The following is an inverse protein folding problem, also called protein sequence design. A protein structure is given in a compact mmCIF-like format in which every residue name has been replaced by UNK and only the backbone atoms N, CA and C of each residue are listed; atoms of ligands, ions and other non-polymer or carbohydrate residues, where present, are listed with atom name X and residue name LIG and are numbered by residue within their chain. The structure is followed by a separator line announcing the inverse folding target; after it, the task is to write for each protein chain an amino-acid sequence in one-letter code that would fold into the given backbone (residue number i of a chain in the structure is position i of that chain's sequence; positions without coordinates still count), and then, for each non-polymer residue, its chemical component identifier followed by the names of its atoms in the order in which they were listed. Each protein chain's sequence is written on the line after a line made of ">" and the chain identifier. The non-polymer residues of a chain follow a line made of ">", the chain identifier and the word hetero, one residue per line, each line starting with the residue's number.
data_IF_997375178562
#
_entry.id   IF_997375178562
#
_cell.length_a   1.000
_cell.length_b   1.000
_cell.length_c   1.000
_cell.angle_alpha   90.00
_cell.angle_beta   90.00
_cell.angle_gamma   90.00
#
_symmetry.space_group_name_H-M   'P 1'
#
loop_
_entity.id
_entity.type
_entity.pdbx_description
1 polymer ?
#
# COMPACT_ATOMS: atom_id res chain seq x y z
N UNK A 1 -7.43 10.70 11.80
CA UNK A 1 -7.24 9.50 12.23
C UNK A 1 -5.41 9.95 11.71
N UNK A 2 -4.53 9.94 12.35
CA UNK A 2 -3.19 10.40 11.80
C UNK A 2 -1.99 9.18 11.20
N UNK A 3 -1.60 9.25 10.48
CA UNK A 3 -0.53 7.79 9.89
C UNK A 3 0.26 7.45 11.24
N UNK A 4 0.72 8.37 11.42
CA UNK A 4 1.75 7.89 12.72
C UNK A 4 0.99 7.41 14.12
N UNK A 5 -0.02 7.13 14.55
CA UNK A 5 -1.23 6.43 15.14
C UNK A 5 -1.54 5.34 14.80
N UNK A 6 -1.84 5.11 13.05
CA UNK A 6 -1.70 3.93 12.37
C UNK A 6 -0.74 3.09 12.58
N UNK A 7 0.77 3.65 12.13
CA UNK A 7 1.90 2.90 12.30
C UNK A 7 2.23 2.56 13.19
N UNK A 8 2.15 3.08 14.68
CA UNK A 8 2.35 2.57 15.57
C UNK A 8 1.40 1.51 16.49
N UNK A 9 0.41 1.56 15.62
CA UNK A 9 -0.41 0.31 16.30
C UNK A 9 0.49 -0.74 15.17
N UNK A 10 -0.02 -0.77 13.66
CA UNK A 10 0.85 -1.86 12.74
C UNK A 10 1.89 -2.53 13.33
N UNK A 11 3.26 -1.93 13.61
CA UNK A 11 4.09 -2.48 14.01
C UNK A 11 4.16 -3.19 15.28
N UNK A 12 3.21 -3.27 16.10
CA UNK A 12 2.75 -4.36 17.03
C UNK A 12 2.27 -5.64 16.47
N UNK A 13 1.40 -5.68 15.30
CA UNK A 13 1.01 -7.00 14.91
C UNK A 13 2.13 -7.71 13.95
N UNK A 14 1.73 -9.48 14.57
CA UNK A 14 2.53 -10.07 14.43
C UNK A 14 2.92 -10.34 12.73
N UNK A 15 4.20 -10.48 12.74
CA UNK A 15 4.80 -10.56 11.55
C UNK A 15 4.98 -8.98 10.46
N UNK A 16 4.55 -8.06 10.99
CA UNK A 16 4.80 -6.78 10.54
C UNK A 16 6.30 -6.37 10.57
N UNK A 17 6.58 -5.44 9.27
CA UNK A 17 7.84 -5.25 8.53
C UNK A 17 7.33 -3.70 8.42
N UNK A 18 7.98 -2.75 8.72
CA UNK A 18 7.78 -1.39 8.29
C UNK A 18 9.13 -0.71 7.78
N UNK A 19 9.07 -0.11 6.96
CA UNK A 19 10.04 0.60 6.30
C UNK A 19 10.90 2.31 6.97
N UNK A 20 11.35 2.65 6.37
CA UNK A 20 12.12 4.23 6.62
C UNK A 20 11.66 5.32 5.53
N UNK A 21 10.91 5.81 5.52
CA UNK A 21 11.12 7.08 4.18
C UNK A 21 12.11 8.23 5.09
N UNK A 22 12.23 8.63 3.49
CA UNK A 22 12.88 10.36 4.11
C UNK A 22 12.23 10.95 5.15
N UNK A 23 10.91 11.33 5.65
CA UNK A 23 10.33 11.88 6.91
C UNK A 23 10.25 10.89 7.69
N UNK A 24 10.00 9.42 7.99
CA UNK A 24 10.12 8.87 9.23
C UNK A 24 10.87 9.61 10.62
N UNK A 25 9.62 9.11 11.44
CA UNK A 25 9.69 10.31 12.88
C UNK A 25 10.66 10.14 13.59
N UNK A 26 11.18 8.90 13.53
CA UNK A 26 12.56 8.82 14.67
C UNK A 26 13.93 8.48 13.94
N UNK A 27 13.82 8.04 12.39
CA UNK A 27 15.00 7.08 11.27
C UNK A 27 14.78 7.66 10.24
N UNK A 28 14.88 8.74 9.76
CA UNK A 28 14.66 9.30 8.27
C UNK A 28 15.75 8.74 7.80
N UNK A 29 15.41 8.87 6.16
CA UNK A 29 16.30 8.16 5.16
C UNK A 29 16.15 9.03 3.81
N UNK A 30 17.17 10.48 4.34
CA UNK A 30 16.66 11.20 3.38
C UNK A 30 17.29 10.95 1.48
N UNK A 31 18.26 9.82 1.30
CA UNK A 31 18.32 9.39 0.19
C UNK A 31 17.22 8.78 -0.60
N UNK A 32 16.24 8.41 -0.33
CA UNK A 32 14.46 8.17 -0.77
C UNK A 32 13.65 9.55 -1.27
N UNK A 33 14.16 10.73 -0.65
CA UNK A 33 13.83 11.73 -1.33
C UNK A 33 13.07 12.38 -2.62
N UNK A 34 14.28 11.72 -3.70
CA UNK A 34 14.04 12.23 -4.74
C UNK A 34 13.45 11.37 -5.51
N UNK A 35 13.70 9.99 -5.43
CA UNK A 35 12.94 8.55 -5.88
C UNK A 35 11.35 8.94 -5.43
N UNK A 36 11.10 8.92 -4.22
CA UNK A 36 9.50 9.38 -3.94
C UNK A 36 9.06 10.50 -4.57
N UNK A 37 10.01 11.96 -4.87
CA UNK A 37 9.80 13.29 -5.83
C UNK A 37 9.21 12.51 -7.37
N UNK A 38 10.27 12.15 -7.44
CA UNK A 38 9.93 11.54 -8.97
C UNK A 38 8.82 10.64 -8.96
N UNK A 39 8.83 9.61 -8.12
CA UNK A 39 7.23 8.94 -8.13
C UNK A 39 5.98 9.96 -8.03
N UNK A 40 6.03 10.48 -7.28
CA UNK A 40 5.06 11.27 -7.23
C UNK A 40 4.34 12.49 -8.71
N UNK A 41 5.94 12.64 -9.37
CA UNK A 41 5.53 13.82 -10.38
C UNK A 41 5.01 12.90 -11.65
N UNK A 42 5.25 11.40 -11.67
CA UNK A 42 4.72 10.25 -12.75
C UNK A 42 3.68 10.48 -12.37
N UNK A 43 3.30 10.32 -11.07
CA UNK A 43 1.88 9.73 -10.15
C UNK A 43 1.44 10.99 -9.66
N UNK A 44 0.71 12.05 -10.00
CA UNK A 44 0.15 13.08 -9.46
C UNK A 44 -1.09 12.94 -8.90
N UNK A 45 -2.40 12.07 -9.55
CA UNK A 45 -3.66 11.32 -8.75
C UNK A 45 -3.55 11.29 -7.41
N UNK A 46 -1.92 10.71 -7.38
CA UNK A 46 -1.77 9.70 -5.67
C UNK A 46 -1.58 11.07 -4.49
N UNK A 47 -1.59 12.14 -4.86
CA UNK A 47 -1.12 13.28 -3.98
C UNK A 47 -2.76 14.07 -3.83
N UNK A 48 -3.69 13.37 -4.36
CA UNK A 48 -5.57 13.49 -3.69
C UNK A 48 -5.33 12.97 -2.29
N UNK A 49 -4.72 11.86 -2.48
CA UNK A 49 -4.66 10.76 -0.79
C UNK A 49 -3.68 11.29 0.30
N UNK A 50 -3.86 12.23 1.03
CA UNK A 50 -2.68 13.15 1.99
C UNK A 50 -1.99 11.85 2.59
N UNK A 51 -2.62 10.78 3.31
CA UNK A 51 -2.51 9.76 3.88
C UNK A 51 -1.66 8.62 3.52
N UNK A 52 -2.05 8.61 2.12
CA UNK A 52 -0.95 7.85 1.57
C UNK A 52 0.05 8.51 1.07
N UNK A 53 0.46 10.01 0.89
CA UNK A 53 1.36 10.60 0.96
C UNK A 53 2.72 10.94 1.97
N UNK A 54 1.38 10.92 3.31
CA UNK A 54 2.28 10.91 4.79
C UNK A 54 3.18 8.95 4.38
N UNK A 55 2.02 8.27 4.55
CA UNK A 55 2.97 6.97 4.81
C UNK A 55 3.59 6.60 3.56
N UNK A 56 3.86 7.10 2.28
CA UNK A 56 4.76 6.59 1.06
C UNK A 56 6.49 7.71 1.91
N UNK A 57 5.90 8.80 2.51
CA UNK A 57 6.84 9.77 2.91
C UNK A 57 7.54 9.47 4.08
N UNK A 58 6.63 8.93 4.95
CA UNK A 58 7.41 8.33 6.32
C UNK A 58 7.81 7.26 6.61
N UNK A 59 7.16 6.26 5.76
CA UNK A 59 7.37 4.85 6.35
C UNK A 59 8.05 4.05 4.85
N UNK A 60 7.83 4.65 3.56
CA UNK A 60 8.17 4.29 2.26
C UNK A 60 7.98 2.56 1.98
N UNK A 61 6.86 1.93 2.70
CA UNK A 61 6.73 0.79 2.64
C UNK A 61 6.25 -0.04 3.55
N UNK A 62 5.54 -1.04 4.19
CA UNK A 62 5.27 -1.82 4.87
C UNK A 62 4.64 -3.28 4.77
N UNK A 63 4.71 -4.14 5.51
CA UNK A 63 4.19 -5.74 5.17
C UNK A 63 4.04 -6.15 6.40
N UNK A 64 3.20 -7.53 6.53
CA UNK A 64 2.87 -8.65 7.68
C UNK A 64 3.26 -9.63 7.17
N UNK A 65 4.38 -11.07 6.70
CA UNK A 65 4.45 -11.88 6.62
C UNK A 65 4.32 -12.98 8.04
N UNK A 66 3.19 -13.76 7.67
CA UNK A 66 2.79 -15.21 8.57
C UNK A 66 2.75 -16.02 7.61
N UNK A 67 3.62 -16.55 7.82
CA UNK A 67 3.52 -17.79 5.93
C UNK A 67 3.02 -18.79 7.05
N UNK A 68 2.28 -19.87 6.47
CA UNK A 68 1.35 -19.56 5.21
C UNK A 68 -0.16 -19.55 5.31
N UNK A 69 -0.87 -18.47 6.11
CA UNK A 69 -1.71 -17.99 6.36
C UNK A 69 -2.03 -16.56 6.29
N UNK A 70 -0.87 -15.58 6.42
CA UNK A 70 -1.30 -13.74 5.45
C UNK A 70 0.45 -13.90 4.80
N UNK A 71 -0.06 -13.33 4.45
CA UNK A 71 1.36 -12.39 3.21
C UNK A 71 -0.09 -10.89 3.28
N UNK A 72 0.97 -10.06 3.75
CA UNK A 72 0.69 -8.37 3.48
C UNK A 72 1.51 -7.89 2.98
N UNK A 73 1.43 -7.12 1.70
CA UNK A 73 2.72 -6.30 1.04
C UNK A 73 2.35 -5.10 0.05
N UNK A 74 2.33 -4.25 1.03
CA UNK A 74 2.04 -2.51 0.56
C UNK A 74 3.29 -1.95 0.20
N UNK A 75 3.06 -1.49 -1.11
CA UNK A 75 4.02 -1.12 -2.22
C UNK A 75 4.71 -0.02 -1.39
N UNK A 76 5.97 0.04 -1.91
CA UNK A 76 7.23 1.31 -1.69
C UNK A 76 8.05 1.32 -2.08
N UNK A 77 9.66 1.31 -1.18
CA UNK A 77 10.41 1.55 -1.42
C UNK A 77 11.70 1.44 -0.56
N UNK A 78 11.26 0.49 -0.14
CA UNK A 78 12.16 -0.43 1.02
C UNK A 78 12.66 -2.46 0.08
N UNK A 79 13.59 -2.63 0.41
CA UNK A 79 14.35 -3.34 0.00
C UNK A 79 13.62 -5.04 0.04
N UNK A 80 12.29 -4.84 1.55
CA UNK A 80 12.11 -6.14 2.05
C UNK A 80 10.52 -6.70 1.20
N UNK A 81 10.01 -5.41 0.73
CA UNK A 81 8.94 -6.09 -0.07
C UNK A 81 8.61 -5.46 -1.92
N UNK A 82 7.77 -5.55 -2.39
CA UNK A 82 7.54 -5.32 -3.49
C UNK A 82 7.82 -3.76 -3.78
N UNK A 83 9.36 -3.48 -4.38
CA UNK A 83 9.48 -2.16 -4.79
C UNK A 83 8.40 -1.21 -6.04
N UNK A 84 7.56 -0.60 -5.72
CA UNK A 84 6.63 0.20 -6.42
C UNK A 84 7.06 0.86 -8.25
N UNK A 85 8.20 1.29 -8.43
CA UNK A 85 9.04 1.43 -9.59
C UNK A 85 10.17 0.82 -10.06
N UNK A 86 10.55 -0.26 -9.29
CA UNK A 86 11.28 -0.90 -10.09
C UNK A 86 11.01 -2.44 -10.78
N UNK A 87 9.96 -2.85 -10.66
CA UNK A 87 9.04 -4.17 -11.19
C UNK A 87 9.06 -3.82 -12.27
N UNK A 88 9.10 -4.37 -13.58
CA UNK A 88 8.13 -4.28 -14.58
C UNK A 88 7.09 -4.40 -14.79
N UNK A 89 6.30 -4.58 -13.43
CA UNK A 89 4.61 -4.36 -13.83
C UNK A 89 4.11 -3.20 -13.39
N UNK A 90 3.67 -2.42 -14.42
CA UNK A 90 3.16 -1.52 -14.71
C UNK A 90 2.09 -1.39 -13.62
N UNK A 91 1.73 -1.08 -12.89
CA UNK A 91 0.71 -0.68 -11.50
C UNK A 91 -0.70 -0.03 -11.67
N UNK A 92 -0.29 0.70 -12.92
CA UNK A 92 -1.71 1.19 -13.44
C UNK A 92 -1.95 0.40 -14.63
N UNK A 93 -3.12 -0.33 -13.92
CA UNK A 93 -3.53 -1.18 -15.45
C UNK A 93 -4.51 -0.74 -16.39
N UNK A 94 -5.16 -1.27 -17.80
CA UNK A 94 -5.59 -0.27 -19.01
C UNK A 94 -7.07 0.32 -18.33
N UNK A 95 -7.63 -0.23 -17.24
CA UNK A 95 -8.57 0.40 -16.64
C UNK A 95 -8.85 2.13 -16.03
N UNK A 96 -7.27 1.96 -15.18
CA UNK A 96 -6.75 3.57 -14.79
C UNK A 96 -6.99 3.18 -13.29
N UNK A 97 -6.28 1.92 -12.78
CA UNK A 97 -6.19 1.54 -11.51
C UNK A 97 -4.34 1.53 -11.15
N UNK A 98 -4.51 1.76 -10.00
CA UNK A 98 -3.27 1.85 -9.43
C UNK A 98 -2.99 0.96 -8.52
N UNK A 99 -2.43 -0.34 -8.41
CA UNK A 99 -2.44 -1.01 -7.66
C UNK A 99 -1.08 -0.48 -6.44
N UNK A 100 -1.66 -1.15 -5.31
CA UNK A 100 -0.50 -0.35 -3.76
C UNK A 100 -0.78 -1.05 -2.88
N UNK A 101 -1.38 -2.37 -2.99
CA UNK A 101 -1.18 -3.40 -1.76
C UNK A 101 -1.57 -5.42 -2.54
N UNK A 102 -0.71 -5.75 -1.99
CA UNK A 102 -1.81 -7.66 -2.43
C UNK A 102 -1.56 -8.49 -0.92
N UNK A 103 -2.85 -9.20 -0.81
CA UNK A 103 -2.59 -9.69 0.33
C UNK A 103 -2.96 -10.98 -0.32
N UNK A 104 -2.06 -11.84 0.30
CA UNK A 104 -2.86 -13.02 0.16
C UNK A 104 -3.04 -13.93 0.98
N UNK A 105 -3.89 -15.01 1.56
CA UNK A 105 -5.02 -15.27 2.31
C UNK A 105 -4.80 -17.09 1.92
N UNK A 106 -4.17 -17.93 2.66
CA UNK A 106 -4.27 -19.02 2.43
C UNK A 106 -5.45 -19.85 1.51
N UNK A 107 -6.76 -20.00 2.51
CA UNK A 107 -7.93 -19.60 1.95
C UNK A 107 -9.11 -19.29 0.99
N UNK A 108 -8.48 -18.14 0.66
CA UNK A 108 -8.93 -16.96 -0.16
C UNK A 108 -8.58 -16.91 -1.43
N UNK A 109 -7.05 -16.93 -1.76
CA UNK A 109 -6.51 -16.76 -2.49
C UNK A 109 -5.75 -14.97 -2.76
N UNK A 110 -5.10 -14.45 -3.45
CA UNK A 110 -4.83 -13.02 -3.34
C UNK A 110 -6.07 -12.17 -3.38
N UNK A 111 -6.04 -11.22 -2.59
CA UNK A 111 -6.55 -9.50 -3.06
C UNK A 111 -5.80 -8.68 -2.82
N UNK A 112 -6.10 -8.18 -3.64
CA UNK A 112 -5.41 -6.40 -4.07
C UNK A 112 -5.68 -4.98 -4.11
N UNK A 113 -5.32 -4.32 -3.54
CA UNK A 113 -6.07 -3.04 -3.46
C UNK A 113 -5.38 -1.61 -4.62
N UNK A 114 -6.32 -0.85 -5.07
CA UNK A 114 -5.77 -0.45 -5.63
C UNK A 114 -6.35 1.94 -5.50
N UNK A 115 -5.78 2.50 -6.28
CA UNK A 115 -6.53 3.94 -6.58
C UNK A 115 -7.00 3.54 -7.57
N UNK A 116 -7.79 4.68 -7.81
CA UNK A 116 -8.88 5.01 -9.17
C UNK A 116 -8.32 6.41 -9.67
N UNK A 117 -7.68 6.19 -10.58
CA UNK A 117 -6.92 7.71 -11.77
C UNK A 117 -8.14 8.87 -11.66
N UNK A 118 -9.17 8.41 -12.13
CA UNK A 118 -9.83 9.09 -13.19
C UNK A 118 -11.60 9.54 -12.82
N UNK A 119 -12.22 8.87 -11.81
CA UNK A 119 -13.68 8.25 -11.62
C UNK A 119 -13.71 8.82 -9.76
N UNK A 120 -13.72 8.26 -9.22
CA UNK A 120 -14.05 8.68 -7.45
C UNK A 120 -12.59 8.09 -6.83
N UNK A 121 -12.80 9.15 -5.74
CA UNK A 121 -11.42 9.16 -4.79
C UNK A 121 -11.83 7.87 -3.95
N UNK A 122 -10.59 6.94 -4.05
CA UNK A 122 -11.01 6.18 -2.48
C UNK A 122 -9.87 4.85 -3.42
N UNK A 123 -10.51 3.65 -2.41
CA UNK A 123 -9.94 2.15 -2.28
C UNK A 123 -10.72 1.48 -2.99
N UNK A 124 -10.13 0.95 -3.82
CA UNK A 124 -10.83 -0.41 -4.58
C UNK A 124 -10.45 -1.36 -4.66
N UNK A 125 -10.56 -2.62 -4.07
CA UNK A 125 -10.41 -3.78 -4.38
C UNK A 125 -10.72 -5.05 -5.26
N UNK A 126 -9.55 -5.90 -5.40
CA UNK A 126 -10.01 -7.09 -6.56
C UNK A 126 -9.68 -8.42 -5.72
N UNK A 127 -10.23 -9.38 -6.50
CA UNK A 127 -9.86 -10.50 -6.35
C UNK A 127 -8.91 -11.18 -7.39
N UNK A 128 -7.51 -11.58 -7.17
CA UNK A 128 -6.87 -12.63 -8.07
C UNK A 128 -7.10 -14.18 -8.03
N UNK A 129 -7.81 -14.68 -8.87
CA UNK A 129 -8.28 -15.92 -8.67
C UNK A 129 -7.85 -16.46 -10.76
N UNK A 130 -7.91 -18.46 -10.62
CA UNK A 130 -7.37 -18.57 -11.93
C UNK A 130 -8.33 -18.19 -13.38
N UNK A 131 -9.67 -17.77 -12.51
CA UNK A 131 -10.60 -17.38 -13.53
C UNK A 131 -11.38 -16.53 -13.24
N UNK A 132 -11.00 -14.82 -12.84
CA UNK A 132 -11.31 -13.87 -12.65
C UNK A 132 -10.57 -12.56 -12.55
N UNK A 133 -10.41 -12.32 -14.07
CA UNK A 133 -9.96 -10.90 -14.00
C UNK A 133 -11.32 -10.13 -13.81
N UNK A 134 -10.97 -10.21 -11.93
CA UNK A 134 -12.20 -9.15 -11.18
C UNK A 134 -12.51 -7.94 -11.59
N UNK A 135 -13.80 -7.39 -11.54
CA UNK A 135 -13.88 -5.90 -11.53
C UNK A 135 -13.63 -5.93 -9.90
N UNK A 136 -12.87 -4.61 -10.08
CA UNK A 136 -12.36 -3.31 -9.02
C UNK A 136 -14.06 -3.10 -8.50
N UNK A 137 -13.93 -3.22 -7.10
CA UNK A 137 -14.97 -2.96 -6.27
C UNK A 137 -14.93 -1.68 -5.37
N UNK A 138 -15.40 -0.71 -4.91
CA UNK A 138 -15.07 0.15 -4.21
C UNK A 138 -15.14 -0.28 -2.60
N UNK A 139 -14.09 -0.37 -2.06
CA UNK A 139 -13.91 -0.62 -1.02
C UNK A 139 -14.22 0.33 0.34
N UNK A 140 -13.42 1.47 0.14
CA UNK A 140 -13.31 2.59 1.51
C UNK A 140 -13.16 4.16 0.68
N UNK A 141 -12.85 4.89 1.42
CA UNK A 141 -12.40 6.53 1.22
C UNK A 141 -11.35 6.95 1.28
N UNK A 142 -10.79 6.49 1.43
CA UNK A 142 -8.94 6.65 1.89
C UNK A 142 -8.32 5.82 2.46
N UNK A 143 -6.35 5.58 1.83
CA UNK A 143 -5.86 4.85 2.47
C UNK A 143 -6.15 4.65 4.38
N UNK A 144 -5.80 5.51 4.90
CA UNK A 144 -6.09 5.63 6.41
C UNK A 144 -7.08 4.77 6.60
N UNK A 145 -8.76 4.98 5.99
CA UNK A 145 -9.57 4.25 6.37
C UNK A 145 -9.21 2.40 5.94
N UNK A 146 -8.19 2.79 5.36
CA UNK A 146 -8.20 0.76 5.25
C UNK A 146 -7.17 0.78 5.85
N UNK A 147 -6.07 1.19 6.00
CA UNK A 147 -5.04 0.71 6.92
C UNK A 147 -5.40 0.86 8.48
N UNK A 148 -6.59 1.32 8.98
CA UNK A 148 -7.45 1.04 10.23
C UNK A 148 -8.18 0.06 10.02
N UNK A 149 -8.48 -0.39 8.74
CA UNK A 149 -9.51 -1.84 9.03
C UNK A 149 -8.52 -3.25 8.80
N UNK A 150 -7.21 -2.51 8.26
CA UNK A 150 -6.31 -3.77 7.83
C UNK A 150 -6.05 -4.08 9.53
N UNK A 151 -5.56 -2.79 10.30
CA UNK A 151 -5.31 -3.11 11.49
C UNK A 151 -6.13 -3.67 12.57
N UNK A 152 -7.24 -3.55 12.41
CA UNK A 152 -8.43 -4.25 13.31
C UNK A 152 -8.94 -5.48 12.86
N UNK A 153 -8.71 -5.93 11.71
CA UNK A 153 -8.79 -7.29 11.51
C UNK A 153 -7.67 -7.96 11.69
N UNK A 154 -6.49 -7.80 11.98
CA UNK A 154 -5.05 -8.18 12.06
C UNK A 154 -4.61 -8.55 13.67
N UNK A 155 -4.91 -7.29 14.16
CA UNK A 155 -4.84 -7.20 15.67
C UNK A 155 -5.75 -7.86 16.80
#
# INVERSE_FOLDING_TARGET
>A
MDIHSLMHQFVLLKGADVGQGPRHPTTPVPALAKEIEDFFHFHPFLRRDSGYVDFIEGYAGAGISREPELMVDIYGFIPSGTHIVKEDGIRLDERGYFAFCTTYLDNLGDVGFAFDTERMSGIYQWMVGEHLQGDYSWYCSTFLEWLERLIRYEG
#
